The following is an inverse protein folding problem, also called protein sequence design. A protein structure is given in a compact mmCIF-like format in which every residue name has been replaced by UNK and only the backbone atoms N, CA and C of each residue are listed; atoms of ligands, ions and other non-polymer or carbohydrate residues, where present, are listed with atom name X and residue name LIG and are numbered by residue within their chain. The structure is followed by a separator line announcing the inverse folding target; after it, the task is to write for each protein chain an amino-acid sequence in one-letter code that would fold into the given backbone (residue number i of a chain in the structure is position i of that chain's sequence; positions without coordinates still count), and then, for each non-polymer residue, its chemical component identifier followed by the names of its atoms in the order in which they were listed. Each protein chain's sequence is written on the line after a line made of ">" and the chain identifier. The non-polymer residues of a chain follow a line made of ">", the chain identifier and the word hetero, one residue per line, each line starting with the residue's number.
data_IF_193051596335
#
_entry.id   IF_193051596335
#
_cell.length_a   1.000
_cell.length_b   1.000
_cell.length_c   1.000
_cell.angle_alpha   90.00
_cell.angle_beta   90.00
_cell.angle_gamma   90.00
#
_symmetry.space_group_name_H-M   'P 1'
#
loop_
_entity.id
_entity.type
_entity.pdbx_description
1 polymer ?
#
# COMPACT_ATOMS: atom_id res chain seq x y z
N UNK A 1 -13.92 -62.03 61.16
CA UNK A 1 -12.40 -61.65 60.39
C UNK A 1 -13.53 -60.40 59.00
N UNK A 2 -13.18 -58.97 59.62
CA UNK A 2 -13.20 -57.92 58.56
C UNK A 2 -12.27 -57.59 57.72
N UNK A 3 -12.78 -57.23 56.24
CA UNK A 3 -11.74 -56.31 55.32
C UNK A 3 -12.22 -54.87 55.15
N UNK A 4 -10.88 -54.06 55.69
CA UNK A 4 -11.32 -52.98 55.29
C UNK A 4 -10.96 -53.02 53.86
N UNK A 5 -11.61 -51.95 52.79
CA UNK A 5 -11.01 -51.99 51.67
C UNK A 5 -10.65 -49.75 51.63
N UNK A 6 -9.62 -50.00 50.80
CA UNK A 6 -9.05 -48.52 51.44
C UNK A 6 -9.17 -47.75 49.74
N UNK A 7 -9.86 -47.07 49.92
CA UNK A 7 -10.47 -46.26 48.42
C UNK A 7 -9.16 -45.14 48.36
N UNK A 8 -8.33 -45.24 47.19
CA UNK A 8 -7.28 -43.97 47.48
C UNK A 8 -8.32 -43.24 46.04
N UNK A 9 -8.63 -42.32 46.56
CA UNK A 9 -9.04 -41.38 45.27
C UNK A 9 -7.64 -40.61 44.86
N UNK A 10 -7.49 -41.01 43.66
CA UNK A 10 -6.36 -40.74 42.26
C UNK A 10 -6.66 -39.36 41.87
N UNK A 11 -6.59 -37.60 42.47
CA UNK A 11 -6.60 -36.80 41.89
C UNK A 11 -5.42 -35.66 41.21
N UNK A 12 -5.73 -36.42 39.56
CA UNK A 12 -5.34 -36.04 38.19
C UNK A 12 -5.19 -34.46 38.23
N UNK A 13 -4.51 -33.59 39.08
CA UNK A 13 -4.35 -32.62 38.86
C UNK A 13 -4.12 -32.34 36.89
N UNK A 14 -4.87 -31.86 36.40
CA UNK A 14 -4.80 -31.10 35.19
C UNK A 14 -3.90 -30.07 35.16
N UNK A 15 -2.79 -29.73 35.28
CA UNK A 15 -2.14 -28.85 34.84
C UNK A 15 -1.82 -28.94 33.66
N UNK A 16 -3.32 -27.71 33.23
CA UNK A 16 -2.84 -26.97 31.39
C UNK A 16 -1.46 -26.32 31.22
N UNK A 17 -0.65 -27.26 30.83
CA UNK A 17 0.42 -26.64 30.01
C UNK A 17 0.25 -25.93 29.22
N UNK A 18 0.06 -24.42 29.65
CA UNK A 18 0.49 -23.38 28.46
C UNK A 18 1.58 -23.24 28.26
N UNK A 19 1.92 -24.26 27.02
CA UNK A 19 3.49 -23.80 26.25
C UNK A 19 3.69 -21.82 25.71
N UNK A 20 4.79 -21.67 25.79
CA UNK A 20 4.66 -20.54 25.59
C UNK A 20 4.15 -20.47 24.17
N UNK A 21 3.32 -19.34 24.33
CA UNK A 21 2.80 -19.30 22.54
C UNK A 21 3.72 -18.63 21.68
N UNK A 22 4.05 -19.54 20.94
CA UNK A 22 5.03 -19.49 19.75
C UNK A 22 4.93 -18.50 19.06
N UNK A 23 5.84 -17.58 19.17
CA UNK A 23 5.17 -16.32 18.31
C UNK A 23 5.38 -16.98 16.82
N UNK A 24 3.84 -16.49 16.03
CA UNK A 24 3.79 -16.08 14.88
C UNK A 24 4.47 -15.85 14.00
N UNK A 25 5.13 -16.64 12.75
CA UNK A 25 6.16 -16.56 12.09
C UNK A 25 4.84 -15.42 10.91
N UNK A 26 5.73 -14.54 10.12
CA UNK A 26 5.40 -13.55 8.85
C UNK A 26 6.22 -13.07 7.96
N UNK A 27 6.16 -13.70 6.93
CA UNK A 27 7.18 -13.07 5.96
C UNK A 27 6.40 -11.77 5.00
N UNK A 28 7.06 -10.31 5.79
CA UNK A 28 6.70 -8.96 5.24
C UNK A 28 6.89 -8.81 3.78
N UNK A 29 6.24 -8.34 2.93
CA UNK A 29 6.88 -7.76 1.73
C UNK A 29 6.38 -6.19 1.46
N UNK A 30 7.94 -5.29 1.35
CA UNK A 30 7.28 -4.18 0.36
C UNK A 30 8.39 -3.37 -0.18
N UNK A 31 7.85 -2.24 -1.57
CA UNK A 31 8.63 -1.88 -2.30
C UNK A 31 9.83 -1.36 -1.64
N UNK A 32 11.21 -1.47 -1.95
CA UNK A 32 12.10 -0.19 -1.18
C UNK A 32 12.31 0.98 -1.61
N UNK A 33 10.99 1.69 -2.27
CA UNK A 33 10.97 2.78 -2.52
C UNK A 33 9.92 3.86 -2.64
N UNK A 34 9.67 5.07 -2.81
CA UNK A 34 8.64 6.13 -2.39
C UNK A 34 7.99 5.52 -1.03
N UNK A 35 6.38 5.97 -1.41
CA UNK A 35 5.98 6.00 0.13
C UNK A 35 5.76 4.64 0.83
N UNK A 36 6.21 3.73 -0.04
CA UNK A 36 6.24 2.53 0.73
C UNK A 36 7.45 1.95 1.73
N UNK A 37 8.48 2.48 1.50
CA UNK A 37 9.63 2.49 1.74
C UNK A 37 9.95 3.14 3.38
N UNK A 38 8.73 4.44 3.36
CA UNK A 38 8.95 5.08 4.28
C UNK A 38 7.82 4.40 5.61
N UNK A 39 6.91 3.83 5.13
CA UNK A 39 5.82 3.31 6.05
C UNK A 39 6.87 1.58 6.80
N UNK A 40 7.67 1.27 5.59
CA UNK A 40 8.65 -0.45 5.82
C UNK A 40 8.88 0.21 6.93
N UNK A 41 9.72 1.35 6.86
CA UNK A 41 11.15 1.94 7.55
C UNK A 41 10.50 1.86 9.17
N UNK A 42 9.91 2.85 9.18
CA UNK A 42 8.94 3.14 10.66
C UNK A 42 8.78 2.06 11.08
N UNK A 43 7.75 0.53 10.51
CA UNK A 43 7.37 -0.47 11.81
C UNK A 43 8.07 -1.36 11.55
N UNK A 44 9.39 -1.63 10.78
CA UNK A 44 10.84 -2.10 11.30
C UNK A 44 11.36 -1.04 12.38
N UNK A 45 11.75 -0.23 12.46
CA UNK A 45 13.05 0.60 13.38
C UNK A 45 11.76 0.40 14.50
N UNK A 46 10.42 0.29 14.62
CA UNK A 46 9.56 0.81 15.86
C UNK A 46 9.58 -0.73 16.61
N UNK A 47 9.59 -1.66 15.56
CA UNK A 47 9.55 -3.21 16.25
C UNK A 47 7.78 -3.68 16.34
N UNK A 48 7.01 -2.81 15.51
CA UNK A 48 5.27 -2.94 15.97
C UNK A 48 4.95 -4.19 15.81
N UNK A 49 5.77 -4.87 14.86
CA UNK A 49 5.27 -6.19 14.70
C UNK A 49 5.53 -7.73 15.85
N UNK A 50 6.87 -7.13 16.24
CA UNK A 50 7.18 -8.12 17.56
C UNK A 50 6.40 -7.58 18.71
N UNK A 51 6.11 -6.27 19.24
CA UNK A 51 5.29 -5.82 20.11
C UNK A 51 3.68 -6.62 19.94
N UNK A 52 3.48 -6.92 19.00
CA UNK A 52 2.20 -7.89 18.86
C UNK A 52 2.49 -9.22 19.05
N UNK A 53 4.06 -9.67 19.43
CA UNK A 53 4.09 -11.05 19.75
C UNK A 53 4.07 -11.78 18.30
N UNK A 54 5.08 -11.02 16.69
CA UNK A 54 4.48 -11.59 15.90
C UNK A 54 6.43 -11.74 15.80
N UNK A 55 6.85 -13.05 14.51
CA UNK A 55 8.35 -13.13 13.95
C UNK A 55 8.15 -12.49 12.67
N UNK A 56 8.53 -11.34 12.36
CA UNK A 56 8.79 -10.79 11.11
C UNK A 56 9.96 -10.99 10.51
N UNK A 57 9.58 -11.47 9.08
CA UNK A 57 11.04 -11.35 8.22
C UNK A 57 10.67 -10.73 7.54
N UNK A 58 11.22 -9.71 6.95
CA UNK A 58 11.38 -8.35 5.93
C UNK A 58 11.91 -8.57 4.65
N UNK A 59 10.91 -8.69 3.46
CA UNK A 59 11.46 -8.57 2.14
C UNK A 59 11.34 -7.15 1.28
N UNK A 60 12.41 -7.32 0.74
CA UNK A 60 12.86 -5.79 0.34
C UNK A 60 12.69 -6.03 -0.92
N UNK A 61 11.64 -5.09 -2.04
CA UNK A 61 11.62 -5.91 -3.36
C UNK A 61 11.61 -4.19 -4.18
N UNK A 62 12.04 -4.15 -5.54
CA UNK A 62 12.83 -3.25 -6.23
C UNK A 62 11.58 -2.68 -6.71
N UNK A 63 10.37 -2.88 -7.16
CA UNK A 63 9.31 -2.69 -8.02
C UNK A 63 7.83 -3.23 -7.50
N UNK A 64 7.19 -2.02 -7.91
CA UNK A 64 5.99 -1.51 -6.90
C UNK A 64 4.85 -2.81 -6.87
N UNK A 65 5.07 -4.00 -8.30
CA UNK A 65 4.41 -4.86 -8.33
C UNK A 65 4.86 -6.08 -7.95
N UNK A 66 6.23 -6.20 -7.25
CA UNK A 66 6.74 -7.26 -6.79
C UNK A 66 5.97 -7.56 -5.59
N UNK A 67 6.09 -7.30 -5.11
CA UNK A 67 5.21 -8.13 -3.58
C UNK A 67 3.91 -8.38 -4.00
N UNK A 68 3.11 -7.89 -5.08
CA UNK A 68 2.08 -9.08 -5.44
C UNK A 68 2.32 -9.64 -5.65
N UNK A 69 3.69 -10.27 -6.88
CA UNK A 69 3.86 -11.49 -7.32
C UNK A 69 4.70 -12.14 -6.87
N UNK A 70 5.47 -11.98 -5.40
CA UNK A 70 5.36 -12.67 -4.66
C UNK A 70 4.49 -13.57 -3.35
N UNK A 71 3.36 -12.76 -3.07
CA UNK A 71 2.18 -12.66 -2.45
C UNK A 71 1.72 -13.92 -3.37
N UNK A 72 1.78 -14.09 -4.89
CA UNK A 72 0.98 -15.17 -5.66
C UNK A 72 1.71 -16.51 -5.82
N UNK A 73 3.36 -16.38 -5.45
CA UNK A 73 3.90 -17.18 -6.00
C UNK A 73 4.07 -18.10 -3.87
N UNK A 74 3.54 -17.96 -3.31
CA UNK A 74 3.51 -17.70 -1.68
C UNK A 74 5.44 -17.40 -0.96
N UNK A 75 6.17 -16.61 -1.72
CA UNK A 75 7.15 -16.23 -1.40
C UNK A 75 7.23 -15.14 0.37
N UNK A 76 6.02 -14.43 1.07
CA UNK A 76 5.38 -13.81 1.71
C UNK A 76 4.22 -14.16 1.91
N UNK A 77 3.74 -13.41 3.48
CA UNK A 77 2.40 -14.01 3.48
C UNK A 77 1.61 -12.56 4.11
N UNK A 78 2.20 -11.20 3.62
CA UNK A 78 1.83 -10.48 3.71
C UNK A 78 2.27 -9.06 3.13
N UNK A 79 2.27 -8.72 2.52
CA UNK A 79 2.23 -7.25 1.77
C UNK A 79 2.04 -6.16 2.84
N UNK A 80 3.14 -5.42 2.67
CA UNK A 80 2.36 -4.09 3.74
C UNK A 80 1.73 -2.54 2.50
N UNK A 81 2.24 -2.67 1.16
CA UNK A 81 1.67 -2.06 0.84
C UNK A 81 1.59 -2.19 -1.07
N UNK A 82 1.08 -3.30 -1.23
CA UNK A 82 1.06 -3.48 -2.55
C UNK A 82 0.14 -2.96 -3.69
N UNK A 83 0.61 -2.69 -4.62
CA UNK A 83 -0.41 -2.04 -5.22
C UNK A 83 -1.90 -2.23 -5.82
N UNK A 84 -3.11 -1.43 -5.50
CA UNK A 84 -4.13 -2.15 -5.26
C UNK A 84 -4.48 -2.30 -7.09
N UNK A 85 -4.09 -1.44 -8.06
CA UNK A 85 -4.45 -2.06 -8.66
C UNK A 85 -4.13 -3.33 -9.86
N UNK A 86 -2.74 -3.93 -8.99
CA UNK A 86 -2.16 -5.54 -9.06
C UNK A 86 -3.00 -6.35 -8.02
N UNK A 87 -3.38 -6.04 -6.91
CA UNK A 87 -3.97 -6.59 -6.02
C UNK A 87 -5.35 -6.61 -6.27
N UNK A 88 -6.14 -6.01 -7.19
CA UNK A 88 -7.34 -6.32 -7.40
C UNK A 88 -7.29 -7.02 -8.43
N UNK A 89 -6.80 -7.30 -9.23
CA UNK A 89 -6.50 -7.85 -10.67
C UNK A 89 -5.95 -9.15 -9.91
N UNK A 90 -5.42 -9.75 -9.53
CA UNK A 90 -4.88 -10.68 -9.63
C UNK A 90 -5.94 -11.45 -8.52
N UNK A 91 -7.04 -10.69 -7.90
CA UNK A 91 -7.76 -11.32 -6.77
C UNK A 91 -9.00 -11.61 -7.78
N UNK A 92 -9.08 -10.42 -8.39
CA UNK A 92 -10.38 -11.04 -9.73
C UNK A 92 -10.44 -12.39 -10.50
N UNK A 93 -8.75 -12.48 -10.69
CA UNK A 93 -8.19 -13.95 -11.54
C UNK A 93 -8.50 -15.07 -10.68
N UNK A 94 -8.91 -14.63 -9.37
CA UNK A 94 -9.24 -15.99 -8.81
C UNK A 94 -8.33 -16.50 -7.50
N UNK A 95 -7.01 -15.84 -7.22
CA UNK A 95 -5.79 -16.12 -6.88
C UNK A 95 -6.50 -15.68 -5.15
N UNK A 96 -5.65 -17.36 -4.49
CA UNK A 96 -6.11 -16.83 -2.97
C UNK A 96 -5.74 -15.99 -2.13
N UNK A 97 -5.93 -14.47 -2.20
CA UNK A 97 -5.52 -13.60 -1.54
C UNK A 97 -6.63 -12.61 -1.19
N UNK A 98 -6.24 -11.57 -0.26
CA UNK A 98 -7.70 -10.96 0.68
C UNK A 98 -6.68 -9.57 0.75
N UNK A 99 -6.91 -8.57 0.22
CA UNK A 99 -7.29 -7.13 0.83
C UNK A 99 -7.88 -7.26 1.75
N UNK A 100 -7.22 -6.40 3.06
CA UNK A 100 -7.39 -6.73 4.52
C UNK A 100 -7.12 -5.14 5.28
N UNK A 101 -6.72 -3.89 4.31
CA UNK A 101 -6.11 -2.81 4.45
C UNK A 101 -5.95 -1.83 2.77
N UNK A 102 -6.57 -1.01 3.30
CA UNK A 102 -5.89 0.39 2.34
C UNK A 102 -5.02 0.53 3.28
N UNK A 103 -4.13 1.40 2.48
CA UNK A 103 -2.84 1.54 3.25
C UNK A 103 -1.99 2.94 2.92
N UNK A 104 -2.27 2.99 1.14
CA UNK A 104 -1.75 4.60 1.05
C UNK A 104 -2.99 5.04 0.03
N UNK A 105 -2.72 6.30 0.17
CA UNK A 105 -3.92 7.40 -0.79
C UNK A 105 -3.64 8.07 -2.19
N UNK A 106 -3.91 7.93 -3.06
CA UNK A 106 -3.15 8.43 -4.52
C UNK A 106 -3.04 10.14 -4.41
N UNK A 107 -1.72 10.13 -3.28
CA UNK A 107 -1.16 11.60 -3.65
C UNK A 107 -0.52 11.99 -4.10
N UNK A 108 -0.82 12.26 -5.62
CA UNK A 108 -0.02 12.18 -6.58
C UNK A 108 -0.10 13.46 -7.42
N UNK A 109 1.37 14.21 -8.70
CA UNK A 109 0.17 15.03 -9.05
C UNK A 109 0.92 15.00 -10.63
N UNK A 110 -0.10 15.60 -11.69
CA UNK A 110 0.84 15.41 -12.89
C UNK A 110 1.58 16.62 -13.47
N UNK A 111 3.15 16.31 -13.24
CA UNK A 111 4.24 17.37 -13.29
C UNK A 111 4.44 17.69 -14.58
N UNK A 112 5.58 18.94 -15.15
CA UNK A 112 6.21 19.21 -16.35
C UNK A 112 7.19 20.06 -15.91
N UNK A 113 8.41 20.38 -16.47
CA UNK A 113 9.44 20.95 -16.34
C UNK A 113 8.52 22.78 -16.46
N UNK A 114 9.02 23.35 -15.46
CA UNK A 114 8.62 24.55 -15.08
C UNK A 114 8.49 25.75 -16.49
N UNK A 115 9.98 25.36 -17.26
CA UNK A 115 9.97 25.84 -18.67
C UNK A 115 8.51 25.32 -19.89
N UNK A 116 8.04 24.15 -19.39
CA UNK A 116 7.49 23.70 -20.85
C UNK A 116 6.19 24.28 -20.89
N UNK A 117 6.05 24.13 -22.26
CA UNK A 117 4.68 25.10 -23.16
C UNK A 117 3.49 24.50 -22.49
N UNK A 118 3.09 23.09 -21.86
CA UNK A 118 1.96 22.61 -21.48
C UNK A 118 1.48 23.15 -20.28
N UNK A 119 0.79 23.71 -19.91
CA UNK A 119 -0.43 24.41 -18.93
C UNK A 119 -0.95 23.62 -18.25
N UNK A 120 -2.06 23.00 -18.74
CA UNK A 120 -3.01 22.44 -18.61
C UNK A 120 -3.45 20.38 -18.92
N UNK A 121 -3.96 19.89 -18.39
CA UNK A 121 -4.09 18.25 -18.67
C UNK A 121 -4.68 17.96 -20.14
N UNK A 122 -5.18 18.89 -20.59
CA UNK A 122 -5.62 18.78 -22.02
C UNK A 122 -4.35 18.87 -23.10
N UNK A 123 -3.15 19.73 -22.73
CA UNK A 123 -2.02 19.82 -23.55
C UNK A 123 -1.43 18.65 -23.79
N UNK A 124 -2.03 17.56 -22.82
CA UNK A 124 -0.70 16.18 -22.78
C UNK A 124 -1.19 15.38 -23.91
N UNK A 125 -2.38 15.97 -24.91
CA UNK A 125 -2.42 14.93 -26.29
C UNK A 125 -1.09 15.00 -26.94
N UNK A 126 -0.59 13.88 -27.49
CA UNK A 126 0.43 13.57 -28.61
C UNK A 126 1.84 13.79 -27.41
N UNK A 127 1.83 13.90 -26.08
CA UNK A 127 2.73 13.47 -25.38
C UNK A 127 3.26 12.26 -24.72
N UNK A 128 4.77 12.43 -24.22
CA UNK A 128 5.46 11.27 -23.67
C UNK A 128 4.99 11.61 -22.14
N UNK A 129 3.97 10.79 -21.48
CA UNK A 129 3.75 10.63 -19.79
C UNK A 129 4.28 9.31 -19.22
N UNK A 130 5.48 10.19 -18.28
CA UNK A 130 5.86 8.83 -17.36
C UNK A 130 5.20 8.46 -16.14
N UNK A 131 4.86 7.30 -16.13
CA UNK A 131 3.89 6.60 -14.78
C UNK A 131 4.55 5.60 -14.40
N UNK A 132 3.80 5.06 -13.17
CA UNK A 132 4.36 3.92 -12.62
C UNK A 132 4.47 2.28 -13.83
N UNK A 133 5.02 1.41 -13.71
CA UNK A 133 4.92 0.13 -14.44
C UNK A 133 3.29 -0.08 -14.83
N UNK A 134 3.14 -0.65 -15.88
CA UNK A 134 1.72 -1.25 -16.00
C UNK A 134 1.23 -2.30 -14.98
N UNK A 135 -0.38 -2.23 -14.72
CA UNK A 135 -0.68 -3.00 -13.65
C UNK A 135 -0.67 -2.20 -12.59
N UNK A 136 -0.15 -1.17 -11.83
CA UNK A 136 0.00 -0.55 -11.07
C UNK A 136 -1.35 0.47 -10.99
N UNK A 137 -1.62 0.69 -10.08
CA UNK A 137 -2.79 1.47 -9.54
C UNK A 137 -2.60 3.21 -10.51
N UNK A 138 -1.25 3.66 -9.98
CA UNK A 138 -0.91 4.88 -10.61
C UNK A 138 -1.26 5.17 -11.99
N UNK A 139 -0.94 3.84 -12.90
CA UNK A 139 -0.83 3.90 -14.43
C UNK A 139 -2.11 3.53 -14.90
N UNK A 140 -3.23 3.02 -13.93
CA UNK A 140 -4.55 2.43 -14.19
C UNK A 140 -5.24 3.72 -13.59
N UNK A 141 -5.23 4.49 -13.13
CA UNK A 141 -5.66 5.70 -12.42
C UNK A 141 -5.52 6.88 -13.17
N UNK A 142 -4.21 7.18 -14.03
CA UNK A 142 -3.75 7.92 -15.09
C UNK A 142 -4.77 7.56 -16.12
N UNK A 143 -4.29 6.67 -17.20
CA UNK A 143 -5.45 6.11 -18.07
C UNK A 143 -6.61 6.60 -17.36
N UNK A 144 -7.61 6.11 -16.52
CA UNK A 144 -8.77 6.64 -16.12
C UNK A 144 -9.13 7.85 -17.08
N UNK A 145 -8.09 8.74 -16.11
CA UNK A 145 -7.95 10.27 -15.60
C UNK A 145 -7.99 11.51 -17.33
N UNK A 146 -7.24 10.23 -18.21
CA UNK A 146 -6.79 10.74 -19.47
C UNK A 146 -7.89 10.72 -20.39
N UNK A 147 -8.46 9.25 -19.85
CA UNK A 147 -9.70 8.62 -21.14
C UNK A 147 -10.79 9.12 -20.48
N UNK A 148 -11.50 9.51 -19.31
CA UNK A 148 -12.62 10.14 -18.51
C UNK A 148 -12.95 11.40 -18.72
N UNK A 149 -11.60 11.69 -18.64
CA UNK A 149 -11.68 13.19 -18.04
C UNK A 149 -11.81 14.01 -19.56
N UNK A 150 -11.02 13.59 -20.25
CA UNK A 150 -9.96 14.71 -21.32
C UNK A 150 -10.50 13.60 -22.24
N UNK A 151 -11.01 12.83 -22.59
CA UNK A 151 -11.96 12.14 -23.78
C UNK A 151 -10.34 11.63 -24.45
N UNK A 152 -8.98 10.74 -24.28
CA UNK A 152 -8.25 10.73 -24.88
C UNK A 152 -8.52 9.15 -25.10
N UNK A 153 -7.97 8.57 -26.08
CA UNK A 153 -7.82 7.30 -26.46
C UNK A 153 -6.27 6.82 -26.17
N UNK A 154 -6.13 5.57 -25.83
CA UNK A 154 -4.47 4.91 -25.84
C UNK A 154 -3.89 5.54 -26.51
N UNK A 155 -3.85 5.75 -27.73
CA UNK A 155 -3.18 6.36 -29.15
C UNK A 155 -2.96 7.65 -29.01
N UNK A 156 -3.46 8.23 -28.46
CA UNK A 156 -3.43 9.58 -27.87
C UNK A 156 -2.06 10.35 -26.89
N UNK A 157 -1.40 9.80 -26.33
CA UNK A 157 -0.67 10.00 -25.79
C UNK A 157 0.52 8.68 -25.22
N UNK A 158 2.14 8.45 -25.25
CA UNK A 158 2.66 7.60 -24.77
C UNK A 158 3.00 7.42 -23.54
N UNK A 159 2.45 5.94 -22.88
CA UNK A 159 2.92 5.80 -21.51
C UNK A 159 4.19 5.14 -21.19
N UNK A 160 5.07 6.11 -20.74
CA UNK A 160 6.33 5.70 -20.64
C UNK A 160 6.89 5.04 -19.11
N UNK A 161 6.90 4.09 -19.00
CA UNK A 161 6.96 3.06 -17.24
C UNK A 161 7.94 3.36 -16.40
N UNK A 162 8.22 3.46 -15.79
CA UNK A 162 9.62 3.83 -14.57
C UNK A 162 8.87 3.86 -13.13
N UNK A 163 9.85 3.67 -11.87
CA UNK A 163 9.50 4.30 -10.65
C UNK A 163 9.93 5.93 -10.78
N UNK A 164 9.49 6.39 -9.22
CA UNK A 164 9.66 7.71 -8.93
C UNK A 164 10.80 8.83 -9.32
N UNK A 165 12.19 7.76 -8.93
CA UNK A 165 13.28 8.73 -9.20
C UNK A 165 13.65 8.48 -10.79
N UNK A 166 13.27 7.59 -11.34
CA UNK A 166 13.70 7.67 -12.72
C UNK A 166 13.46 8.31 -13.99
N UNK A 167 11.29 8.48 -13.69
CA UNK A 167 10.44 9.72 -14.16
C UNK A 167 10.97 10.65 -13.46
N UNK A 168 11.18 11.62 -12.70
CA UNK A 168 11.92 12.80 -12.59
C UNK A 168 13.31 12.47 -13.42
N UNK A 169 13.97 12.13 -13.18
CA UNK A 169 15.02 11.96 -14.00
C UNK A 169 14.56 11.98 -15.69
N UNK A 170 14.05 11.50 -16.11
CA UNK A 170 13.74 11.46 -17.17
C UNK A 170 13.10 13.18 -17.46
N UNK A 171 12.17 13.32 -17.14
CA UNK A 171 11.69 14.91 -17.01
C UNK A 171 12.63 15.84 -17.13
N UNK A 172 13.64 15.95 -15.65
CA UNK A 172 14.56 16.45 -16.23
C UNK A 172 15.63 16.88 -17.56
N UNK A 173 15.46 15.61 -17.85
CA UNK A 173 16.01 15.19 -18.95
C UNK A 173 15.93 15.78 -20.23
N UNK A 174 14.55 16.24 -20.33
CA UNK A 174 12.92 16.16 -21.57
C UNK A 174 13.30 15.07 -21.80
N UNK A 175 13.47 13.87 -21.89
CA UNK A 175 12.83 12.67 -21.92
C UNK A 175 11.42 11.84 -22.37
N UNK A 176 11.03 12.65 -21.28
CA UNK A 176 9.50 12.43 -20.99
C UNK A 176 8.89 13.97 -21.28
N UNK A 177 7.70 14.52 -21.49
CA UNK A 177 6.82 15.53 -21.33
C UNK A 177 6.29 15.81 -19.82
N UNK A 178 6.08 14.88 -19.57
CA UNK A 178 4.98 15.47 -18.37
C UNK A 178 5.16 13.82 -17.32
N UNK A 179 4.76 14.32 -16.42
CA UNK A 179 5.11 12.63 -15.43
C UNK A 179 3.92 12.31 -13.78
N UNK A 180 3.19 11.46 -13.80
CA UNK A 180 2.60 11.23 -13.02
C UNK A 180 3.57 11.36 -11.59
N UNK A 181 4.10 11.85 -10.66
CA UNK A 181 4.82 11.73 -9.69
C UNK A 181 4.40 12.06 -8.15
N UNK A 182 4.08 11.02 -7.37
CA UNK A 182 4.24 11.01 -5.92
C UNK A 182 4.82 12.68 -5.47
N UNK A 183 3.84 12.93 -4.36
CA UNK A 183 4.12 14.40 -3.76
C UNK A 183 5.12 14.47 -2.67
N UNK A 184 5.56 13.26 -2.56
CA UNK A 184 7.02 13.17 -1.90
C UNK A 184 7.97 13.06 -2.60
N UNK A 185 8.16 12.57 -4.08
CA UNK A 185 8.84 12.51 -4.83
C UNK A 185 8.90 14.03 -5.09
N UNK A 186 7.92 14.89 -4.96
CA UNK A 186 8.18 16.13 -6.14
C UNK A 186 9.01 16.79 -4.50
N UNK A 187 8.42 16.96 -3.48
CA UNK A 187 8.99 17.38 -2.13
C UNK A 187 11.08 16.99 -2.01
N UNK A 188 11.29 15.56 -2.36
CA UNK A 188 12.51 15.36 -2.73
C UNK A 188 13.34 15.62 -3.33
N UNK A 189 13.18 16.69 -4.31
CA UNK A 189 13.71 17.17 -5.95
C UNK A 189 13.57 18.63 -5.90
N UNK A 190 13.89 19.13 -4.73
CA UNK A 190 13.36 21.51 -4.75
C UNK A 190 13.69 22.13 -6.08
N UNK A 191 14.98 21.22 -6.24
CA UNK A 191 15.85 21.66 -7.60
C UNK A 191 15.99 21.52 -8.77
N UNK A 192 14.34 20.47 -8.85
CA UNK A 192 14.17 19.97 -10.17
C UNK A 192 12.83 20.74 -11.12
N UNK A 193 12.75 21.95 -10.89
CA UNK A 193 11.62 23.11 -10.91
C UNK A 193 10.47 22.49 -12.13
N UNK A 194 9.78 21.75 -11.22
CA UNK A 194 8.58 21.39 -11.42
C UNK A 194 7.51 22.15 -11.50
N UNK A 195 6.28 22.42 -12.02
CA UNK A 195 5.32 23.04 -12.62
C UNK A 195 4.13 21.33 -12.26
N UNK A 196 3.41 21.66 -11.44
CA UNK A 196 2.14 20.68 -11.51
C UNK A 196 1.10 21.76 -12.32
N UNK A 197 0.35 20.31 -12.77
CA UNK A 197 -0.81 20.96 -14.47
C UNK A 197 -2.36 20.52 -13.71
N UNK A 198 -2.30 19.15 -12.77
CA UNK A 198 -2.68 18.20 -12.47
C UNK A 198 -2.85 17.83 -11.19
N UNK A 199 -3.65 17.36 -10.24
CA UNK A 199 -3.90 16.52 -9.39
C UNK A 199 -4.51 15.28 -9.41
N UNK A 200 -4.07 14.18 -9.34
CA UNK A 200 -4.81 13.08 -8.88
C UNK A 200 -6.39 12.75 -8.14
N UNK A 201 -5.97 13.43 -6.86
CA UNK A 201 -7.16 13.75 -6.08
C UNK A 201 -8.35 14.83 -6.75
N UNK A 202 -7.94 15.66 -7.37
CA UNK A 202 -9.08 16.37 -7.53
C UNK A 202 -9.50 15.98 -9.23
N UNK A 203 -8.99 15.38 -9.85
CA UNK A 203 -9.18 14.37 -11.21
C UNK A 203 -9.85 13.24 -11.17
N UNK A 204 -9.50 12.73 -10.19
CA UNK A 204 -10.82 11.38 -9.48
C UNK A 204 -11.94 12.46 -8.96
N UNK A 205 -11.80 13.03 -7.86
CA UNK A 205 -13.39 13.49 -7.98
C UNK A 205 -13.68 13.70 -9.39
N UNK A 206 -13.15 14.19 -10.00
CA UNK A 206 -14.14 14.61 -11.46
C UNK A 206 -14.17 13.36 -12.19
N UNK A 207 -13.92 12.45 -12.44
CA UNK A 207 -14.49 11.26 -12.43
C UNK A 207 -15.34 10.74 -11.85
N UNK A 208 -15.05 10.10 -10.78
CA UNK A 208 -16.13 9.72 -9.79
C UNK A 208 -17.25 10.33 -9.34
N UNK A 209 -16.89 11.69 -9.43
CA UNK A 209 -18.00 12.34 -8.50
C UNK A 209 -18.11 12.04 -6.77
N UNK A 210 -17.27 11.66 -6.27
CA UNK A 210 -16.88 11.42 -5.00
C UNK A 210 -15.12 12.23 -4.36
N UNK A 211 -15.70 12.72 -3.18
CA UNK A 211 -14.54 12.97 -2.51
C UNK A 211 -13.60 12.23 -1.76
N UNK A 212 -13.58 11.10 -1.72
CA UNK A 212 -12.66 9.79 -1.62
C UNK A 212 -11.67 10.10 -2.25
N UNK A 213 -10.58 10.00 -1.92
CA UNK A 213 -9.26 9.88 -3.06
C UNK A 213 -9.23 8.53 -3.80
N UNK A 214 -8.47 7.89 -4.29
CA UNK A 214 -8.24 6.56 -4.61
C UNK A 214 -6.89 6.16 -3.97
N UNK A 215 -7.21 4.72 -3.60
CA UNK A 215 -6.25 3.74 -3.45
C UNK A 215 -5.03 3.56 -4.07
N UNK A 216 -3.72 3.69 -3.20
CA UNK A 216 -2.80 3.56 -4.46
C UNK A 216 -2.14 1.92 -3.93
N UNK A 217 -2.50 1.70 -2.65
CA UNK A 217 -1.60 0.78 -1.43
C UNK A 217 -2.51 -0.36 -0.91
N UNK A 218 -2.62 -1.35 -0.92
CA UNK A 218 -3.42 -2.03 -0.04
C UNK A 218 -2.39 -3.14 1.11
N UNK A 219 -2.67 -2.83 2.33
CA UNK A 219 -2.61 -4.73 2.79
C UNK A 219 -3.03 -6.14 2.00
N UNK A 220 -2.17 -6.41 1.75
CA UNK A 220 -2.36 -8.06 1.13
C UNK A 220 -2.08 -8.91 1.50
N UNK A 221 -2.94 -9.90 2.34
CA UNK A 221 -2.44 -11.56 3.02
C UNK A 221 -3.00 -12.72 1.84
N UNK A 222 -2.45 -13.60 2.27
CA UNK A 222 -2.70 -14.96 1.96
C UNK A 222 -3.43 -15.46 2.25
N UNK A 223 -4.33 -16.10 1.72
CA UNK A 223 -5.50 -17.11 2.68
C UNK A 223 -5.07 -18.42 3.27
N UNK A 224 -4.22 -19.16 2.86
CA UNK A 224 -3.86 -20.20 3.20
C UNK A 224 -2.76 -19.71 4.57
N UNK A 225 -2.42 -19.09 4.89
CA UNK A 225 -1.50 -18.22 5.80
C UNK A 225 -1.87 -17.76 6.99
N UNK A 226 -3.53 -17.17 6.98
CA UNK A 226 -4.95 -16.49 7.74
C UNK A 226 -5.48 -17.69 7.87
N UNK A 227 -5.52 -19.39 7.21
CA UNK A 227 -6.36 -19.85 8.21
C UNK A 227 -5.59 -20.93 8.98
N UNK A 228 -4.20 -21.00 9.08
CA UNK A 228 -3.06 -21.36 9.76
C UNK A 228 -3.01 -20.59 10.30
N UNK A 229 -3.09 -19.91 10.93
CA UNK A 229 -2.91 -18.37 11.87
C UNK A 229 -3.80 -17.63 12.16
N UNK A 230 -5.19 -17.91 12.81
CA UNK A 230 -6.50 -17.58 12.97
C UNK A 230 -6.52 -16.14 13.85
N UNK A 231 -5.11 -16.03 14.75
CA UNK A 231 -4.76 -14.90 15.70
C UNK A 231 -4.18 -13.59 15.35
N UNK A 232 -3.37 -14.32 14.09
CA UNK A 232 -1.91 -13.14 13.42
C UNK A 232 -2.19 -12.17 12.55
N UNK A 233 -3.72 -12.15 11.42
CA UNK A 233 -3.73 -11.67 10.74
C UNK A 233 -4.18 -10.08 11.78
N UNK A 234 -4.81 -10.30 12.61
CA UNK A 234 -5.67 -9.39 13.24
C UNK A 234 -4.39 -8.45 14.49
N UNK A 235 -3.38 -9.27 14.48
CA UNK A 235 -2.18 -8.53 15.02
C UNK A 235 -1.18 -7.68 14.07
N UNK A 236 -1.44 -8.28 12.79
CA UNK A 236 -0.22 -7.60 11.64
C UNK A 236 -1.10 -6.17 11.57
N UNK A 237 -2.35 -6.11 11.38
CA UNK A 237 -3.21 -5.13 11.45
C UNK A 237 -3.26 -3.94 12.60
N UNK A 238 -3.04 -4.73 13.85
CA UNK A 238 -2.95 -4.03 14.81
C UNK A 238 -1.84 -3.01 15.00
N UNK A 239 -0.36 -3.97 14.54
CA UNK A 239 1.17 -3.38 14.36
C UNK A 239 1.10 -2.03 13.26
N UNK A 240 0.71 -2.16 11.79
CA UNK A 240 -0.05 -1.43 10.98
C UNK A 240 -0.36 -0.25 11.31
N UNK A 241 -1.56 -0.47 12.15
CA UNK A 241 -2.73 0.92 12.89
C UNK A 241 -1.42 1.53 14.08
N UNK A 242 -1.09 1.00 14.72
CA UNK A 242 0.24 1.78 15.75
C UNK A 242 1.28 2.17 15.10
N UNK A 243 1.98 1.42 14.20
CA UNK A 243 2.85 2.51 13.19
C UNK A 243 2.62 3.75 12.77
N UNK A 244 1.19 3.53 12.10
CA UNK A 244 0.62 4.86 11.20
C UNK A 244 0.08 5.87 12.53
N UNK A 245 -0.87 5.64 13.88
CA UNK A 245 -0.68 6.26 14.78
C UNK A 245 0.59 6.75 15.29
N UNK A 246 1.78 6.00 15.74
CA UNK A 246 3.45 6.96 15.94
C UNK A 246 3.27 7.76 14.86
N UNK A 247 3.56 7.60 13.71
CA UNK A 247 3.87 8.49 12.65
C UNK A 247 2.99 9.89 12.69
N UNK A 248 1.58 9.66 12.88
CA UNK A 248 0.85 10.82 13.25
C UNK A 248 1.23 11.58 14.34
N UNK A 249 1.51 11.12 15.61
CA UNK A 249 2.17 11.23 16.61
C UNK A 249 3.30 12.19 16.59
N UNK A 250 4.18 11.66 16.04
CA UNK A 250 5.86 11.88 16.32
C UNK A 250 6.67 12.32 15.16
N UNK A 251 6.07 13.11 13.98
CA UNK A 251 6.71 13.22 12.62
C UNK A 251 8.59 13.82 12.91
N UNK A 252 8.89 14.36 13.88
CA UNK A 252 10.39 14.00 14.12
C UNK A 252 10.79 13.19 13.99
N UNK A 253 10.06 11.86 15.22
CA UNK A 253 10.51 10.44 15.37
C UNK A 253 10.79 9.83 13.43
N UNK A 254 9.87 10.32 12.89
CA UNK A 254 9.54 9.68 11.41
C UNK A 254 10.94 9.91 10.86
N UNK A 255 10.76 11.17 10.99
CA UNK A 255 12.02 12.06 10.32
C UNK A 255 13.82 11.17 10.45
N UNK A 256 13.52 11.01 11.89
CA UNK A 256 15.01 10.44 12.49
C UNK A 256 15.16 8.68 11.68
N UNK A 257 14.04 8.20 11.62
CA UNK A 257 13.85 6.97 11.15
C UNK A 257 14.50 6.95 9.99
N UNK A 258 13.47 7.82 9.23
CA UNK A 258 14.06 7.73 7.55
C UNK A 258 15.41 8.27 7.51
N UNK A 259 15.86 8.99 7.96
CA UNK A 259 17.41 9.39 7.87
C UNK A 259 18.24 7.87 8.01
N UNK A 260 17.91 7.30 9.26
CA UNK A 260 18.81 6.26 9.41
C UNK A 260 18.34 4.87 8.39
N UNK A 261 17.33 4.71 8.41
CA UNK A 261 16.83 3.84 7.04
C UNK A 261 16.89 3.86 6.21
N UNK A 262 16.70 5.04 5.45
CA UNK A 262 16.28 5.38 4.30
C UNK A 262 17.56 6.39 3.54
N UNK A 263 18.15 6.33 4.57
CA UNK A 263 19.66 7.36 4.33
C UNK A 263 19.61 8.87 3.30
N UNK A 264 17.97 9.14 4.01
CA UNK A 264 17.97 10.64 3.53
C UNK A 264 18.45 11.60 4.31
N UNK A 265 18.59 12.83 3.85
CA UNK A 265 19.10 14.15 4.28
C UNK A 265 18.27 14.20 5.36
N UNK A 266 18.66 15.23 6.07
CA UNK A 266 17.93 15.60 7.55
C UNK A 266 16.48 16.54 6.88
N UNK A 267 16.55 17.42 5.66
CA UNK A 267 15.75 17.98 5.45
C UNK A 267 14.71 17.17 4.38
N UNK A 268 15.22 16.29 3.51
CA UNK A 268 14.39 15.20 3.10
C UNK A 268 13.32 14.49 3.46
N UNK A 269 14.17 13.75 4.99
CA UNK A 269 13.38 12.72 5.91
C UNK A 269 11.88 13.84 6.23
N UNK A 270 12.53 15.02 6.94
CA UNK A 270 11.52 16.08 7.56
C UNK A 270 10.48 16.45 6.33
N UNK A 271 10.73 16.55 5.37
CA UNK A 271 9.80 16.97 4.22
C UNK A 271 8.82 15.83 4.27
N UNK A 272 9.26 14.11 3.95
CA UNK A 272 8.88 13.48 4.07
C UNK A 272 7.71 13.15 5.27
N UNK A 273 8.21 13.22 6.11
CA UNK A 273 7.56 13.32 7.38
C UNK A 273 6.26 13.79 7.56
N UNK A 274 6.30 15.12 7.18
CA UNK A 274 5.63 16.27 7.07
C UNK A 274 4.32 15.97 6.24
N UNK A 275 4.19 14.95 5.42
CA UNK A 275 3.30 14.04 4.26
C UNK A 275 2.45 13.19 5.13
N UNK A 276 3.37 12.60 6.15
CA UNK A 276 2.77 11.22 6.99
C UNK A 276 0.98 11.12 6.89
N UNK A 277 0.46 12.11 6.92
CA UNK A 277 -1.28 12.12 6.92
C UNK A 277 -1.94 12.24 5.75
N UNK A 278 -1.27 12.75 5.04
CA UNK A 278 -1.62 12.72 3.27
C UNK A 278 -1.71 11.85 2.64
N UNK A 279 -0.59 10.76 2.52
CA UNK A 279 -0.06 9.69 2.47
C UNK A 279 -0.21 8.29 2.06
N UNK A 280 -0.73 8.64 3.66
CA UNK A 280 -1.12 6.75 4.70
C UNK A 280 -2.36 6.98 4.98
N UNK A 281 -2.96 5.90 4.74
CA UNK A 281 -4.03 5.70 5.63
C UNK A 281 -4.08 3.92 6.24
N UNK A 282 -5.19 3.18 7.39
CA UNK A 282 -4.72 2.11 7.93
C UNK A 282 -5.84 1.57 8.44
N UNK A 283 -6.63 1.47 7.24
CA UNK A 283 -7.96 1.37 7.46
C UNK A 283 -8.80 0.31 6.54
N UNK A 284 -9.94 -0.54 6.90
CA UNK A 284 -10.53 -1.26 5.76
C UNK A 284 -12.39 -1.09 6.43
N UNK A 285 -12.27 0.49 6.90
CA UNK A 285 -14.23 0.79 6.90
C UNK A 285 -14.96 0.35 5.52
N UNK A 286 -16.48 0.17 5.99
CA UNK A 286 -17.43 -0.06 4.56
C UNK A 286 -16.71 1.34 3.22
N UNK A 287 -16.59 2.43 3.80
CA UNK A 287 -15.79 3.28 3.16
C UNK A 287 -14.59 3.61 1.96
N UNK A 288 -13.56 2.37 2.55
CA UNK A 288 -12.68 1.88 2.11
C UNK A 288 -13.11 0.95 0.97
N UNK A 289 -13.92 -0.51 1.14
CA UNK A 289 -14.40 -1.09 0.50
C UNK A 289 -15.08 -0.54 -0.66
N UNK A 290 -16.15 0.26 -0.20
CA UNK A 290 -16.90 1.06 -1.69
C UNK A 290 -15.91 1.69 -2.56
N UNK A 291 -14.70 2.40 -2.17
CA UNK A 291 -13.56 3.11 -2.63
C UNK A 291 -12.70 2.21 -3.47
N UNK A 292 -12.48 0.41 -2.98
CA UNK A 292 -11.41 -0.17 -3.92
C UNK A 292 -12.84 -0.81 -4.59
N UNK A 293 -14.14 -1.10 -4.74
CA UNK A 293 -15.02 -1.39 -5.20
C UNK A 293 -14.94 -0.38 -6.57
N UNK A 294 -15.36 1.08 -6.16
CA UNK A 294 -15.78 1.77 -7.55
C UNK A 294 -13.78 1.73 -8.32
N UNK A 295 -12.82 1.45 -7.56
CA UNK A 295 -11.38 1.55 -8.42
C UNK A 295 -11.13 0.28 -9.17
N UNK A 296 -12.19 -0.63 -8.88
CA UNK A 296 -12.12 -1.75 -9.61
C UNK A 296 -12.95 -1.65 -11.07
N UNK A 297 -14.18 -1.40 -10.82
CA UNK A 297 -14.94 -0.72 -11.90
C UNK A 297 -14.46 0.62 -12.70
N UNK A 298 -13.70 1.65 -12.21
CA UNK A 298 -13.33 2.49 -13.11
C UNK A 298 -11.95 1.82 -13.68
N UNK A 299 -11.52 0.80 -13.06
CA UNK A 299 -9.65 -0.07 -13.95
C UNK A 299 -10.33 -1.01 -15.01
N UNK A 300 -11.14 -1.82 -14.51
CA UNK A 300 -12.24 -2.40 -15.68
C UNK A 300 -12.63 -1.74 -16.73
N UNK A 301 -12.99 -0.31 -16.54
CA UNK A 301 -13.79 0.09 -17.84
C UNK A 301 -12.56 1.07 -18.77
N UNK A 302 -11.08 0.68 -18.55
CA UNK A 302 -10.09 1.11 -19.03
C UNK A 302 -9.45 0.27 -19.62
N UNK A 303 -9.42 -1.38 -19.05
CA UNK A 303 -9.29 -2.36 -19.49
C UNK A 303 -8.20 -2.81 -18.50
N UNK A 304 -7.41 -2.08 -17.53
CA UNK A 304 -6.48 -2.30 -16.73
C UNK A 304 -6.61 -3.81 -15.91
N UNK A 305 -8.09 -3.77 -15.44
CA UNK A 305 -8.16 -4.90 -14.83
C UNK A 305 -9.51 -5.84 -15.33
N UNK A 306 -9.24 -7.53 -15.35
CA UNK A 306 -10.63 -7.78 -16.15
C UNK A 306 -11.18 -9.02 -14.94
N UNK A 307 -12.56 -9.72 -15.41
CA UNK A 307 -13.51 -10.30 -14.44
C UNK A 307 -14.23 -9.88 -13.60
N UNK A 308 -14.04 -10.31 -12.53
CA UNK A 308 -14.90 -9.98 -11.33
C UNK A 308 -14.44 -9.88 -9.86
N UNK A 309 -15.02 -8.98 -9.23
CA UNK A 309 -14.19 -8.89 -8.59
C UNK A 309 -14.91 -10.06 -7.00
N UNK A 310 -14.55 -10.82 -6.34
CA UNK A 310 -15.28 -12.21 -5.27
C UNK A 310 -15.64 -10.81 -4.40
N UNK A 311 -16.53 -11.60 -3.40
CA UNK A 311 -16.90 -10.58 -2.27
C UNK A 311 -15.47 -11.26 -1.06
N UNK A 312 -15.31 -12.34 -1.50
CA UNK A 312 -13.99 -12.68 -0.60
C UNK A 312 -12.55 -11.78 -0.78
N UNK A 313 -12.30 -11.06 -1.67
CA UNK A 313 -11.36 -10.10 -2.15
C UNK A 313 -10.97 -9.25 -1.18
N UNK A 314 -11.74 -8.26 -0.37
CA UNK A 314 -11.73 -7.78 0.57
C UNK A 314 -12.04 -7.96 1.72
N UNK A 315 -11.83 -8.94 2.51
CA UNK A 315 -12.05 -9.17 4.03
C UNK A 315 -11.66 -8.04 5.23
N UNK A 316 -12.97 -7.51 5.91
CA UNK A 316 -12.46 -6.36 6.80
C UNK A 316 -12.10 -6.86 8.61
N UNK A 317 -12.17 -8.47 8.39
CA UNK A 317 -12.23 -9.16 9.55
C UNK A 317 -11.18 -8.94 10.42
N UNK A 318 -9.69 -9.24 10.00
CA UNK A 318 -8.64 -8.59 10.63
C UNK A 318 -8.77 -7.26 11.03
N UNK A 319 -9.27 -6.30 9.91
CA UNK A 319 -9.25 -4.49 10.49
C UNK A 319 -9.92 -4.50 11.96
N UNK A 320 -11.36 -5.57 11.43
CA UNK A 320 -12.30 -5.28 13.10
C UNK A 320 -11.78 -5.48 14.06
N UNK A 321 -10.90 -7.25 14.27
CA UNK A 321 -10.57 -7.38 15.16
C UNK A 321 -9.54 -6.73 15.56
N UNK A 322 -8.81 -6.05 15.01
CA UNK A 322 -7.02 -5.69 15.53
C UNK A 322 -8.16 -3.97 16.52
N UNK A 323 -9.02 -3.83 16.34
CA UNK A 323 -9.65 -2.45 17.24
C UNK A 323 -9.58 -3.21 18.81
N UNK A 324 -9.66 -4.19 18.61
CA UNK A 324 -9.71 -5.01 20.29
C UNK A 324 -8.51 -4.88 21.12
N UNK A 325 -7.40 -5.30 20.26
CA UNK A 325 -5.98 -5.26 20.26
C UNK A 325 -5.44 -4.09 20.87
N UNK A 326 -4.71 -4.26 22.28
CA UNK A 326 -4.86 -2.89 23.01
C UNK A 326 -3.80 -2.23 22.88
#
# INVERSE_FOLDING_TARGET
>A
MKRIGVLAAAALCALGLSGPAQAQSVRIGYWSSGISLGFGAVLEAGKFMEKEGLTPEYVKFPDVNAPTKAMAAGAIDFAIAASAGTSLSVTADGLPLSIVLATQVADLDFVVPEDSPIKTMADLKGKKIGTSPSGSATAAITSAILETNYKFTPGDYQGVPGNDPRLAQFLVQKDIDAAALRTVTIALLPDAKLRRIGSFRQEWKTLTKQDAPPILGVGLMRNAWMAQNPDAPAKVVAAMRKAYAFGQADKPAVARILQASANLSAADATAYAALWDSIYTVSLEPADIASLKREFEVFKAVGAVQGTLPDTALDPRPYARSKTIP
#
